data_IF_499302001332
#
_entry.id   IF_499302001332
#
_cell.length_a   1.000
_cell.length_b   1.000
_cell.length_c   1.000
_cell.angle_alpha   90.00
_cell.angle_beta   90.00
_cell.angle_gamma   90.00
#
_symmetry.space_group_name_H-M   'P 1'
#
loop_
_entity.id
_entity.type
_entity.pdbx_description
1 polymer ?
#
# COMPACT_ATOMS: atom_id res chain seq x y z
N UNK A 1 -9.46 25.75 -9.65
CA UNK A 1 -10.25 24.88 -10.12
C UNK A 1 -10.52 23.88 -9.12
N UNK A 2 -11.94 23.50 -9.05
CA UNK A 2 -12.27 22.11 -8.64
C UNK A 2 -11.65 21.22 -9.60
N UNK A 3 -11.00 19.93 -8.62
CA UNK A 3 -10.55 18.74 -9.40
C UNK A 3 -11.64 18.16 -9.21
N UNK A 4 -12.41 17.50 -10.32
CA UNK A 4 -12.79 16.10 -10.68
C UNK A 4 -13.10 15.06 -9.77
N UNK A 5 -13.95 14.40 -9.24
CA UNK A 5 -14.01 12.98 -8.67
C UNK A 5 -13.45 11.80 -9.29
N UNK A 6 -13.06 12.10 -10.55
CA UNK A 6 -12.08 11.11 -11.58
C UNK A 6 -10.40 11.81 -11.51
N UNK A 7 -10.52 12.44 -10.90
CA UNK A 7 -9.08 12.89 -11.17
C UNK A 7 -8.69 12.56 -9.96
N UNK A 8 -9.23 12.81 -8.52
CA UNK A 8 -9.11 12.60 -7.21
C UNK A 8 -9.22 10.57 -7.44
N UNK A 9 -10.23 9.75 -8.03
CA UNK A 9 -9.68 8.51 -7.79
C UNK A 9 -8.71 7.91 -8.43
N UNK A 10 -8.18 8.47 -9.95
CA UNK A 10 -6.99 8.14 -10.49
C UNK A 10 -5.62 8.20 -9.74
N UNK A 11 -5.25 9.60 -9.29
CA UNK A 11 -4.72 9.94 -7.93
C UNK A 11 -4.71 8.80 -6.90
N UNK A 12 -5.50 8.26 -6.29
CA UNK A 12 -6.05 7.10 -5.24
C UNK A 12 -4.84 5.84 -5.88
N UNK A 13 -5.14 5.65 -7.05
CA UNK A 13 -5.14 4.47 -7.78
C UNK A 13 -3.43 4.35 -7.82
N UNK A 14 -2.99 6.03 -8.20
CA UNK A 14 -1.28 5.76 -8.50
C UNK A 14 -0.96 5.89 -7.24
N UNK A 15 -1.33 6.48 -6.03
CA UNK A 15 -0.47 6.11 -4.84
C UNK A 15 -0.84 5.10 -4.16
N UNK A 16 -1.89 4.20 -4.12
CA UNK A 16 -2.06 2.55 -3.96
C UNK A 16 -0.79 1.80 -5.10
N UNK A 17 -0.81 2.31 -6.13
CA UNK A 17 0.46 1.04 -6.88
C UNK A 17 2.05 1.67 -6.20
N UNK A 18 2.33 3.18 -6.58
CA UNK A 18 3.05 3.65 -5.42
C UNK A 18 3.55 2.61 -4.45
N UNK A 19 2.85 2.76 -3.24
CA UNK A 19 2.92 2.09 -1.96
C UNK A 19 3.31 0.53 -2.55
N UNK A 20 1.95 0.35 -3.15
CA UNK A 20 2.23 -1.50 -3.68
C UNK A 20 4.20 -1.74 -3.71
N UNK A 21 4.15 -1.38 -5.26
CA UNK A 21 5.72 -1.65 -6.07
C UNK A 21 6.65 -1.09 -5.19
N UNK A 22 6.57 -0.03 -4.10
CA UNK A 22 8.04 0.44 -3.18
C UNK A 22 7.95 -0.75 -2.29
N UNK A 23 6.82 -1.26 -1.98
CA UNK A 23 6.61 -2.20 -0.52
C UNK A 23 7.38 -3.45 -1.07
N UNK A 24 7.20 -3.90 -1.90
CA UNK A 24 7.56 -5.28 -3.39
C UNK A 24 8.84 -5.15 -3.22
N UNK A 25 9.60 -3.86 -3.57
CA UNK A 25 10.93 -3.35 -3.85
C UNK A 25 11.26 -3.87 -3.10
N UNK A 26 11.40 -3.15 -1.82
CA UNK A 26 12.15 -3.30 -0.53
C UNK A 26 11.47 -4.52 0.19
N UNK A 27 10.95 -5.68 -0.17
CA UNK A 27 10.91 -6.84 0.29
C UNK A 27 11.02 -8.04 -0.65
N UNK A 28 12.00 -7.45 -1.50
CA UNK A 28 12.16 -8.54 -2.94
C UNK A 28 11.15 -9.56 -3.04
N UNK A 29 10.19 -8.91 -3.23
CA UNK A 29 8.57 -9.39 -3.82
C UNK A 29 8.09 -8.86 -4.70
N UNK A 30 6.74 -9.60 -5.54
CA UNK A 30 6.26 -9.00 -6.60
C UNK A 30 5.19 -7.97 -6.19
N UNK A 31 4.92 -6.82 -6.65
CA UNK A 31 3.79 -6.45 -6.31
C UNK A 31 2.46 -6.85 -6.49
N UNK A 32 2.19 -8.05 -6.96
CA UNK A 32 0.97 -9.54 -7.26
C UNK A 32 1.27 -10.03 -5.54
N UNK A 33 2.12 -10.24 -4.94
CA UNK A 33 2.71 -10.55 -3.44
C UNK A 33 1.53 -9.64 -2.30
N UNK A 34 2.37 -9.16 -2.36
CA UNK A 34 1.41 -7.57 -2.00
C UNK A 34 0.00 -6.82 -2.17
N UNK A 35 -0.33 -7.23 -3.54
CA UNK A 35 -1.76 -6.60 -3.53
C UNK A 35 -2.43 -8.25 -3.01
N UNK A 36 -1.97 -9.85 -3.36
CA UNK A 36 -3.04 -10.75 -2.56
C UNK A 36 -2.76 -10.59 -0.89
N UNK A 37 -1.92 -10.48 -0.55
CA UNK A 37 -1.56 -9.89 1.15
C UNK A 37 -2.73 -9.08 1.32
N UNK A 38 -2.59 -7.59 0.82
CA UNK A 38 -3.74 -7.06 0.70
C UNK A 38 -5.34 -7.35 0.54
N UNK A 39 -5.75 -7.72 -0.31
CA UNK A 39 -6.81 -8.69 -0.74
C UNK A 39 -7.65 -9.66 0.66
N UNK A 40 -6.44 -10.19 1.20
CA UNK A 40 -7.04 -11.28 2.40
C UNK A 40 -7.80 -9.96 3.53
N UNK A 41 -8.05 -8.80 3.38
CA UNK A 41 -8.13 -7.61 4.57
C UNK A 41 -8.90 -6.84 3.52
N UNK A 42 -9.25 -7.03 2.33
CA UNK A 42 -9.96 -5.88 1.42
C UNK A 42 -8.92 -4.45 2.12
N UNK A 43 -7.82 -4.48 2.22
CA UNK A 43 -6.80 -3.38 2.86
C UNK A 43 -6.79 -2.54 0.89
N UNK A 44 -7.10 -3.28 0.52
CA UNK A 44 -6.87 -1.76 -1.00
C UNK A 44 -7.89 -0.68 -0.71
N UNK A 45 -9.24 -1.19 -0.40
CA UNK A 45 -10.24 -0.35 -0.25
C UNK A 45 -10.78 0.33 0.97
N UNK A 46 -10.39 -0.65 1.98
CA UNK A 46 -10.72 -0.12 3.29
C UNK A 46 -9.60 0.29 4.35
N UNK A 47 -7.83 0.16 3.55
CA UNK A 47 -7.15 1.13 4.26
C UNK A 47 -6.13 2.19 3.41
N UNK A 48 -5.99 1.30 1.88
CA UNK A 48 -4.85 1.92 1.07
C UNK A 48 -5.76 3.19 0.31
N UNK A 49 -6.56 3.30 -0.49
CA UNK A 49 -7.54 4.02 -0.78
C UNK A 49 -8.08 5.62 0.38
N UNK A 50 -8.68 4.85 1.51
CA UNK A 50 -8.49 5.76 2.60
C UNK A 50 -7.77 6.29 3.21
N UNK A 51 -6.39 5.79 3.29
CA UNK A 51 -5.39 6.76 3.55
C UNK A 51 -4.37 7.62 2.95
N UNK A 52 -5.23 7.97 1.10
CA UNK A 52 -4.50 8.96 0.40
C UNK A 52 -4.29 9.99 1.02
N UNK A 53 -5.89 10.54 1.44
CA UNK A 53 -6.01 12.14 1.65
C UNK A 53 -4.67 11.76 3.06
N UNK A 54 -4.18 11.59 4.07
CA UNK A 54 -3.56 11.40 5.49
C UNK A 54 -1.85 11.01 4.66
N UNK A 55 -1.45 10.36 3.66
CA UNK A 55 -0.27 9.48 3.15
C UNK A 55 0.24 10.49 1.83
N UNK A 56 -0.57 10.81 1.11
CA UNK A 56 -0.03 10.98 -0.13
C UNK A 56 1.03 12.05 -0.57
N UNK A 57 1.48 13.27 0.68
CA UNK A 57 2.06 14.09 0.99
C UNK A 57 3.41 13.14 1.46
N UNK A 58 3.22 12.36 2.30
CA UNK A 58 4.43 12.01 3.07
C UNK A 58 5.58 11.46 1.93
N UNK A 59 6.86 11.29 2.77
CA UNK A 59 7.91 10.73 2.15
C UNK A 59 7.86 9.44 2.12
N UNK A 60 8.39 8.45 0.69
CA UNK A 60 8.57 6.66 0.10
C UNK A 60 8.41 6.37 1.53
N UNK A 61 9.37 5.99 2.44
CA UNK A 61 9.88 5.71 3.23
C UNK A 61 8.57 5.14 4.25
N UNK A 62 8.18 6.72 4.35
CA UNK A 62 6.64 6.43 5.63
C UNK A 62 5.67 5.78 4.79
N UNK A 63 5.44 6.26 3.40
CA UNK A 63 4.28 5.61 3.07
C UNK A 63 4.08 3.87 3.17
N UNK A 64 5.58 3.25 3.04
CA UNK A 64 5.77 2.14 2.96
C UNK A 64 5.95 1.29 4.07
N UNK A 65 6.44 2.16 5.20
CA UNK A 65 6.41 1.99 6.61
C UNK A 65 4.91 1.64 7.20
N UNK A 66 4.11 2.45 7.25
CA UNK A 66 2.51 2.35 7.37
C UNK A 66 2.27 1.38 6.46
N UNK A 67 2.35 1.02 5.08
CA UNK A 67 1.83 -0.16 4.49
C UNK A 67 2.20 -1.53 4.92
N UNK A 68 3.28 -1.42 5.40
CA UNK A 68 4.14 -2.90 6.09
C UNK A 68 3.57 -3.09 7.44
N UNK A 69 3.34 -1.98 8.28
CA UNK A 69 2.88 -1.87 9.46
C UNK A 69 1.46 -2.38 9.08
N UNK A 70 0.50 -1.94 8.33
CA UNK A 70 -0.99 -2.57 8.09
C UNK A 70 -0.97 -3.87 8.34
N UNK A 71 -0.18 -4.63 6.97
CA UNK A 71 -0.16 -5.97 6.45
C UNK A 71 0.52 -6.65 7.33
N UNK A 72 1.41 -6.39 8.81
CA UNK A 72 2.02 -7.16 9.47
C UNK A 72 0.60 -6.92 10.97
N UNK A 73 -0.02 -6.07 10.92
CA UNK A 73 -1.31 -6.07 11.80
C UNK A 73 -2.01 -7.35 11.73
N UNK A 74 -2.18 -7.74 10.66
CA UNK A 74 -3.03 -8.64 10.20
C UNK A 74 -2.26 -10.33 9.74
N UNK A 75 -1.21 -10.02 9.12
CA UNK A 75 0.08 -10.76 8.97
C UNK A 75 1.30 -10.96 9.76
N UNK A 76 1.19 -11.02 11.22
CA UNK A 76 2.62 -10.38 11.88
C UNK A 76 3.87 -11.20 11.28
N UNK A 77 3.88 -12.19 10.03
CA UNK A 77 5.09 -13.05 9.62
C UNK A 77 5.70 -12.16 8.43
N UNK A 78 4.62 -11.51 8.01
CA UNK A 78 4.71 -10.94 6.41
C UNK A 78 6.10 -10.64 6.38
N UNK A 79 7.42 -11.03 5.09
CA UNK A 79 8.26 -10.22 4.69
C UNK A 79 9.37 -10.35 5.79
N UNK A 80 9.44 -11.01 6.62
CA UNK A 80 10.75 -11.65 7.17
C UNK A 80 10.98 -12.37 6.99
N UNK A 81 12.48 -12.21 6.91
CA UNK A 81 13.52 -13.31 6.23
C UNK A 81 13.74 -14.27 6.96
N UNK A 82 13.57 -15.66 6.53
CA UNK A 82 13.65 -17.16 7.47
C UNK A 82 12.62 -17.73 6.91
N UNK A 83 11.78 -17.96 5.50
CA UNK A 83 11.00 -19.20 5.16
C UNK A 83 11.31 -19.87 4.59
N UNK A 84 12.49 -20.54 4.42
CA UNK A 84 13.11 -21.88 3.99
C UNK A 84 12.18 -23.34 5.24
#
# INVERSE_FOLDING_TARGET
MMESEQDKEARKTEFAVFGIENLAERLRMSGRDIVAELNKTDGIEHFLYPSYEALHTQGKEYIVDELLTYIRRHNPNFGKEGGL
#
